data_IF_773542074408
#
_entry.id   IF_773542074408
#
_cell.length_a   1.000
_cell.length_b   1.000
_cell.length_c   1.000
_cell.angle_alpha   90.00
_cell.angle_beta   90.00
_cell.angle_gamma   90.00
#
_symmetry.space_group_name_H-M   'P 1'
#
loop_
_entity.id
_entity.type
_entity.pdbx_description
1 polymer ?
#
# COMPACT_ATOMS: atom_id res chain seq x y z
N UNK A 1 53.31 25.50 -35.00
CA UNK A 1 52.08 24.85 -34.04
C UNK A 1 51.61 25.24 -33.35
N UNK A 2 50.22 25.77 -33.35
CA UNK A 2 49.42 26.60 -32.67
C UNK A 2 47.77 26.29 -33.01
N UNK A 3 46.95 25.05 -33.40
CA UNK A 3 45.64 25.10 -33.95
C UNK A 3 44.82 24.14 -33.91
N UNK A 4 44.86 23.46 -32.12
CA UNK A 4 43.81 22.09 -32.71
C UNK A 4 42.76 21.88 -30.73
N UNK A 5 43.25 23.18 -29.86
CA UNK A 5 42.69 23.67 -28.87
C UNK A 5 41.07 23.81 -28.71
N UNK A 6 40.63 24.30 -29.48
CA UNK A 6 39.22 25.59 -29.25
C UNK A 6 37.96 24.32 -29.48
N UNK A 7 38.11 23.14 -30.36
CA UNK A 7 37.08 22.71 -30.37
C UNK A 7 36.85 21.53 -28.52
N UNK A 8 38.14 21.85 -28.29
CA UNK A 8 37.39 20.60 -26.88
C UNK A 8 36.86 21.26 -25.56
N UNK A 9 37.34 22.96 -25.54
CA UNK A 9 36.35 23.99 -24.49
C UNK A 9 34.78 24.22 -24.81
N UNK A 10 34.71 24.19 -25.87
CA UNK A 10 33.16 23.93 -26.65
C UNK A 10 32.25 23.28 -25.89
N UNK A 11 32.62 21.69 -26.14
CA UNK A 11 32.42 20.57 -25.67
C UNK A 11 31.92 20.79 -23.83
N UNK A 12 32.97 21.12 -23.26
CA UNK A 12 32.99 21.57 -21.88
C UNK A 12 31.85 22.36 -21.12
N UNK A 13 31.69 23.35 -21.82
CA UNK A 13 30.84 24.57 -21.56
C UNK A 13 29.12 23.92 -21.68
N UNK A 14 28.90 23.00 -23.01
CA UNK A 14 27.80 22.26 -22.90
C UNK A 14 26.91 21.02 -21.84
N UNK A 15 28.43 20.67 -21.25
CA UNK A 15 28.34 19.81 -19.91
C UNK A 15 28.22 19.68 -18.98
N UNK A 16 28.35 21.37 -18.78
CA UNK A 16 28.38 21.98 -16.99
C UNK A 16 26.91 22.84 -17.26
N UNK A 17 26.37 23.07 -18.33
CA UNK A 17 25.19 23.85 -18.40
C UNK A 17 24.34 22.78 -18.00
N UNK A 18 24.07 21.27 -18.74
CA UNK A 18 23.22 20.08 -18.63
C UNK A 18 23.34 19.55 -16.67
N UNK A 19 24.51 19.45 -16.37
CA UNK A 19 24.42 19.20 -15.06
C UNK A 19 23.38 20.79 -13.96
N UNK A 20 24.05 21.63 -14.40
CA UNK A 20 23.27 22.80 -13.51
C UNK A 20 21.42 23.01 -13.71
N UNK A 21 20.92 22.23 -14.81
CA UNK A 21 20.02 22.12 -15.17
C UNK A 21 19.08 20.57 -13.86
N UNK A 22 20.05 19.98 -13.91
CA UNK A 22 19.58 18.56 -13.64
C UNK A 22 19.92 18.44 -12.07
N UNK A 23 20.43 19.58 -11.64
CA UNK A 23 20.69 19.79 -10.22
C UNK A 23 19.55 20.64 -9.50
N UNK A 24 18.90 21.82 -10.54
CA UNK A 24 18.07 22.86 -9.98
C UNK A 24 16.72 21.57 -10.35
N UNK A 25 16.70 20.84 -11.33
CA UNK A 25 15.23 20.08 -10.91
C UNK A 25 15.45 19.39 -10.07
N UNK A 26 16.29 18.96 -9.80
CA UNK A 26 16.58 17.87 -8.40
C UNK A 26 16.25 18.48 -7.18
N UNK A 27 16.80 19.56 -6.86
CA UNK A 27 16.61 20.51 -5.81
C UNK A 27 15.16 20.93 -5.62
N UNK A 28 14.59 21.59 -6.90
CA UNK A 28 13.48 21.86 -7.13
C UNK A 28 12.31 20.93 -6.38
N UNK A 29 12.16 19.18 -7.03
CA UNK A 29 11.58 18.07 -6.33
C UNK A 29 11.41 18.08 -4.91
N UNK A 30 13.17 18.20 -4.29
CA UNK A 30 13.35 17.83 -3.41
C UNK A 30 12.36 19.03 -2.56
N UNK A 31 12.21 20.07 -2.84
CA UNK A 31 11.56 21.02 -1.73
C UNK A 31 10.20 20.99 -2.09
N UNK A 32 9.23 20.62 -3.43
CA UNK A 32 7.86 20.13 -3.29
C UNK A 32 7.83 18.91 -2.26
N UNK A 33 8.68 18.03 -2.59
CA UNK A 33 8.01 16.60 -1.35
C UNK A 33 8.28 17.04 -0.01
N UNK A 34 9.26 17.49 0.46
CA UNK A 34 9.30 18.20 1.81
C UNK A 34 7.95 19.06 2.32
N UNK A 35 7.48 20.29 1.67
CA UNK A 35 6.65 21.16 1.93
C UNK A 35 5.39 20.73 1.76
N UNK A 36 4.66 19.69 1.14
CA UNK A 36 3.62 18.90 0.38
C UNK A 36 2.75 18.59 1.62
N UNK A 37 3.27 18.21 2.93
CA UNK A 37 2.60 17.04 4.11
C UNK A 37 1.64 18.45 4.37
N UNK A 38 0.60 18.46 4.50
CA UNK A 38 -0.84 19.12 4.86
C UNK A 38 -0.73 18.67 6.29
N UNK A 39 -0.43 19.25 7.70
CA UNK A 39 -0.89 19.24 9.32
C UNK A 39 -2.10 18.52 9.01
N UNK A 40 -2.64 17.30 9.46
CA UNK A 40 -3.96 16.77 9.37
C UNK A 40 -4.62 17.37 11.02
N UNK A 41 -5.37 18.41 11.22
CA UNK A 41 -5.67 18.99 12.40
C UNK A 41 -6.50 18.00 12.85
N UNK A 42 -6.50 17.35 13.86
CA UNK A 42 -7.25 15.97 14.18
C UNK A 42 -7.77 16.51 15.25
N UNK A 43 -9.14 16.76 15.03
CA UNK A 43 -10.29 17.36 15.44
C UNK A 43 -11.27 16.33 16.37
N UNK A 44 -10.58 15.25 17.22
CA UNK A 44 -11.49 14.50 17.75
C UNK A 44 -12.93 15.03 18.63
N UNK A 45 -14.00 14.93 17.49
CA UNK A 45 -15.30 15.24 17.84
C UNK A 45 -15.78 13.98 18.33
N UNK A 46 -15.47 13.51 19.99
CA UNK A 46 -16.71 12.88 20.55
C UNK A 46 -17.56 12.57 20.41
N UNK A 47 -18.76 11.95 19.80
CA UNK A 47 -20.30 11.78 19.61
C UNK A 47 -20.46 10.84 20.89
N UNK A 48 -21.10 11.04 21.69
CA UNK A 48 -21.49 10.52 22.89
C UNK A 48 -22.44 9.46 22.37
N UNK A 49 -22.51 8.12 22.97
CA UNK A 49 -23.52 7.55 23.24
C UNK A 49 -24.98 8.15 23.87
N UNK A 50 -26.19 7.90 23.64
CA UNK A 50 -27.14 7.71 24.03
C UNK A 50 -28.50 6.99 23.77
N UNK A 51 -28.80 6.03 24.34
CA UNK A 51 -30.02 5.72 24.29
C UNK A 51 -31.22 4.94 23.03
N UNK A 52 -31.29 3.93 23.56
CA UNK A 52 -32.35 3.00 23.42
C UNK A 52 -33.14 2.82 22.35
N UNK A 53 -34.14 1.67 21.29
CA UNK A 53 -35.21 1.44 21.24
C UNK A 53 -35.56 0.09 20.47
N UNK A 54 -36.22 -0.64 21.49
CA UNK A 54 -36.70 -2.12 20.59
C UNK A 54 -37.33 -1.79 19.55
N UNK A 55 -37.16 -2.46 18.37
CA UNK A 55 -38.66 -3.08 17.60
C UNK A 55 -38.19 -4.50 17.72
N UNK A 56 -39.45 -4.82 17.47
CA UNK A 56 -39.70 -6.75 16.92
C UNK A 56 -39.28 -7.38 16.17
N UNK A 57 -39.12 -8.70 16.81
CA UNK A 57 -39.32 -9.97 15.54
C UNK A 57 -40.04 -9.84 14.13
N UNK A 58 -39.65 -11.21 13.23
CA UNK A 58 -39.97 -11.61 12.45
C UNK A 58 -40.38 -11.11 10.86
N UNK A 59 -39.60 -11.82 10.03
CA UNK A 59 -39.44 -11.68 8.66
C UNK A 59 -38.54 -12.79 8.31
N UNK A 60 -39.17 -14.16 8.01
CA UNK A 60 -38.75 -15.68 6.93
C UNK A 60 -38.63 -14.91 5.80
N UNK A 61 -37.24 -15.92 5.37
CA UNK A 61 -37.28 -15.99 3.96
C UNK A 61 -35.88 -17.19 3.51
N UNK A 62 -36.09 -17.94 3.50
CA UNK A 62 -35.74 -19.47 3.52
C UNK A 62 -33.95 -19.60 2.65
N UNK A 63 -33.37 -19.65 2.82
CA UNK A 63 -32.30 -20.81 1.71
C UNK A 63 -31.86 -20.31 0.38
N UNK A 64 -30.62 -19.59 0.41
CA UNK A 64 -29.18 -21.00 -0.21
C UNK A 64 -27.92 -20.51 -0.04
N UNK A 65 -27.27 -21.35 -0.23
CA UNK A 65 -26.00 -21.50 -0.51
C UNK A 65 -24.63 -20.34 -0.38
N UNK A 66 -23.30 -20.62 0.54
CA UNK A 66 -22.57 -20.09 -0.16
C UNK A 66 -22.19 -18.69 0.20
N UNK A 67 -21.92 -18.36 1.09
CA UNK A 67 -20.76 -17.29 1.33
C UNK A 67 -19.78 -18.14 2.33
N UNK A 68 -18.41 -18.33 1.99
CA UNK A 68 -17.54 -18.60 2.81
C UNK A 68 -16.94 -17.62 3.49
N UNK A 69 -17.65 -17.44 4.91
CA UNK A 69 -17.10 -16.53 5.45
C UNK A 69 -15.56 -17.45 5.94
N UNK A 70 -14.20 -17.27 5.19
CA UNK A 70 -13.63 -17.51 6.11
C UNK A 70 -13.18 -16.32 6.82
N UNK A 71 -13.73 -16.96 8.11
CA UNK A 71 -13.21 -16.73 9.62
C UNK A 71 -12.15 -15.53 9.07
N UNK A 72 -11.97 -14.17 9.35
CA UNK A 72 -10.87 -13.17 9.98
C UNK A 72 -10.60 -13.91 10.96
N UNK A 73 -9.80 -14.94 10.97
CA UNK A 73 -9.22 -15.60 12.24
C UNK A 73 -7.63 -14.68 12.90
N UNK A 74 -8.80 -13.70 13.53
CA UNK A 74 -7.66 -12.71 14.62
C UNK A 74 -6.48 -13.24 15.38
N UNK A 75 -6.24 -14.54 15.35
CA UNK A 75 -4.42 -14.92 15.46
C UNK A 75 -3.94 -14.48 14.87
N UNK A 76 -3.52 -13.02 14.69
CA UNK A 76 -1.65 -12.61 14.73
C UNK A 76 -2.07 -12.26 16.37
N UNK A 77 -0.80 -13.13 16.63
CA UNK A 77 -0.10 -13.01 18.14
C UNK A 77 0.73 -11.84 17.64
N UNK A 78 0.05 -10.73 18.63
CA UNK A 78 1.13 -9.97 18.95
C UNK A 78 2.02 -10.06 19.68
N UNK A 79 3.15 -10.86 18.94
CA UNK A 79 4.82 -10.79 19.16
C UNK A 79 5.03 -9.11 18.43
N UNK A 80 5.32 -8.45 19.89
CA UNK A 80 5.86 -7.47 20.22
C UNK A 80 7.08 -7.54 19.74
N UNK A 81 7.98 -6.69 18.84
CA UNK A 81 9.26 -6.67 18.87
C UNK A 81 9.60 -5.80 17.46
N UNK A 82 9.49 -4.86 17.72
CA UNK A 82 11.02 -4.02 18.22
C UNK A 82 10.44 -2.28 18.32
N UNK A 83 10.51 -1.61 19.13
CA UNK A 83 11.56 -0.48 20.02
C UNK A 83 12.70 -0.36 18.73
N UNK A 84 12.40 1.71 18.53
CA UNK A 84 12.93 2.10 18.27
C UNK A 84 12.57 2.75 16.91
N UNK A 85 12.16 4.15 17.03
CA UNK A 85 11.80 5.04 16.01
C UNK A 85 10.73 4.37 14.80
N UNK A 86 9.88 3.68 15.32
CA UNK A 86 8.77 2.77 13.81
C UNK A 86 7.98 3.99 14.12
N UNK A 87 7.84 4.02 12.54
CA UNK A 87 6.77 4.59 12.44
C UNK A 87 5.03 4.33 12.65
N UNK A 88 4.51 5.31 13.32
CA UNK A 88 3.46 4.87 14.23
C UNK A 88 2.47 4.01 12.64
N UNK A 89 2.09 2.64 13.14
CA UNK A 89 1.50 2.20 12.77
C UNK A 89 0.08 2.00 12.87
N UNK A 90 -1.16 2.36 12.37
CA UNK A 90 -2.54 2.32 12.41
C UNK A 90 -2.78 1.20 12.13
N UNK A 91 -2.83 0.38 12.85
CA UNK A 91 -3.35 -0.95 12.75
C UNK A 91 -5.45 -1.20 12.49
N UNK A 92 -5.73 0.00 12.92
CA UNK A 92 -7.38 -0.05 12.91
C UNK A 92 -7.86 0.60 11.50
N UNK A 93 -7.10 1.21 11.11
CA UNK A 93 -7.44 1.93 9.92
C UNK A 93 -6.98 1.15 8.46
N UNK A 94 -5.65 0.57 9.16
CA UNK A 94 -4.77 -0.17 7.42
C UNK A 94 -6.32 -1.30 7.54
N UNK A 95 -6.85 -2.53 8.63
CA UNK A 95 -8.05 -3.29 8.54
C UNK A 95 -9.71 -2.56 8.34
N UNK A 96 -9.61 -1.08 8.34
CA UNK A 96 -10.54 -0.90 7.26
C UNK A 96 -10.34 -0.70 6.32
N UNK A 97 -9.81 0.39 6.16
CA UNK A 97 -9.07 0.62 4.31
C UNK A 97 -8.96 -1.06 3.53
N UNK A 98 -8.17 -2.41 4.31
CA UNK A 98 -8.21 -3.33 3.75
C UNK A 98 -9.61 -4.22 3.25
N UNK A 99 -10.82 -3.96 4.35
CA UNK A 99 -12.30 -4.10 4.18
C UNK A 99 -12.87 -3.60 3.29
N UNK A 100 -12.30 -2.50 2.88
CA UNK A 100 -13.27 -1.73 1.65
C UNK A 100 -12.20 -1.86 0.26
N UNK A 101 -11.34 -2.29 0.17
CA UNK A 101 -10.58 -2.81 -0.97
C UNK A 101 -11.41 -4.30 -0.97
N UNK A 102 -11.41 -5.27 -0.12
CA UNK A 102 -12.19 -6.21 -0.31
C UNK A 102 -13.78 -6.30 -0.90
N UNK A 103 -14.28 -4.85 0.10
CA UNK A 103 -15.92 -4.91 -0.68
C UNK A 103 -16.02 -4.30 -2.48
N UNK A 104 -14.29 -3.36 -2.53
CA UNK A 104 -14.95 -3.14 -3.96
C UNK A 104 -14.06 -4.33 -4.86
N UNK A 105 -13.25 -5.14 -4.32
CA UNK A 105 -12.86 -6.74 -5.09
C UNK A 105 -14.33 -7.55 -5.55
N UNK A 106 -15.11 -7.77 -4.17
CA UNK A 106 -16.07 -8.50 -4.84
C UNK A 106 -17.05 -7.96 -5.66
N UNK A 107 -17.01 -6.43 -5.64
CA UNK A 107 -17.96 -5.60 -6.82
C UNK A 107 -17.46 -5.86 -8.10
N UNK A 108 -16.08 -6.21 -8.15
CA UNK A 108 -15.13 -6.92 -9.44
C UNK A 108 -14.41 -4.95 -9.96
N UNK A 109 -14.45 -4.41 -9.33
CA UNK A 109 -13.57 -3.26 -8.89
C UNK A 109 -12.29 -3.05 -8.66
N UNK A 110 -11.33 -3.98 -9.71
CA UNK A 110 -9.96 -4.16 -8.94
C UNK A 110 -9.00 -3.48 -9.29
N UNK A 111 -9.18 -2.54 -9.94
CA UNK A 111 -8.19 -1.15 -9.89
C UNK A 111 -8.70 -0.63 -8.57
N UNK A 112 -9.48 0.12 -8.41
CA UNK A 112 -10.43 0.92 -7.18
C UNK A 112 -9.89 0.24 -5.76
N UNK A 113 -10.03 -1.11 -5.88
CA UNK A 113 -9.57 -1.88 -4.93
C UNK A 113 -7.93 -1.84 -4.62
N UNK A 114 -7.38 -1.53 -5.72
CA UNK A 114 -5.83 -1.70 -5.21
C UNK A 114 -5.61 -0.52 -4.40
N UNK A 115 -6.10 1.02 -4.96
CA UNK A 115 -6.33 1.82 -3.93
C UNK A 115 -5.86 2.04 -2.57
N UNK A 116 -7.79 0.88 -2.58
CA UNK A 116 -7.41 0.77 -1.10
C UNK A 116 -6.51 -0.13 -0.21
N UNK A 117 -6.26 -0.88 -1.15
CA UNK A 117 -4.98 -2.05 -0.09
C UNK A 117 -3.74 -0.95 -0.56
N UNK A 118 -3.38 -0.36 -1.15
CA UNK A 118 -1.94 0.93 -1.33
C UNK A 118 -2.31 2.28 -0.03
N UNK A 119 -3.56 2.34 0.35
CA UNK A 119 -3.22 3.12 1.51
C UNK A 119 -3.62 2.05 3.07
N UNK A 120 -4.06 0.88 3.13
CA UNK A 120 -4.09 0.07 4.15
C UNK A 120 -2.67 -0.45 4.31
N UNK A 121 -1.64 -0.75 3.29
CA UNK A 121 -0.61 -0.84 3.76
C UNK A 121 0.71 0.52 3.79
N UNK A 122 -0.10 1.48 3.62
CA UNK A 122 0.87 2.71 4.21
C UNK A 122 0.51 2.93 5.48
N UNK A 123 -0.84 2.30 5.88
CA UNK A 123 -0.90 2.60 7.73
C UNK A 123 -0.38 1.71 8.46
N UNK A 124 -0.47 0.18 7.54
CA UNK A 124 0.30 -0.67 8.29
C UNK A 124 1.08 -1.78 7.35
N UNK A 125 2.32 -1.48 7.20
CA UNK A 125 3.24 -1.94 6.55
C UNK A 125 3.43 -3.50 6.71
N UNK A 126 3.64 -4.08 7.96
CA UNK A 126 3.50 -5.41 8.68
C UNK A 126 2.56 -6.00 8.61
N UNK A 127 1.13 -5.82 7.98
CA UNK A 127 0.33 -6.42 7.57
C UNK A 127 0.04 -7.74 6.59
N UNK A 128 0.88 -9.24 6.58
CA UNK A 128 0.97 -9.77 5.06
C UNK A 128 -0.09 -9.64 4.13
N UNK A 129 -1.58 -10.07 5.48
CA UNK A 129 -2.75 -10.59 4.15
C UNK A 129 -3.18 -9.20 3.64
N UNK A 130 -2.61 -7.67 4.03
CA UNK A 130 -2.99 -6.81 2.59
C UNK A 130 -1.85 -7.27 1.11
N UNK A 131 -0.76 -7.45 1.61
CA UNK A 131 -0.21 -7.59 0.53
C UNK A 131 -0.43 -9.06 -0.68
N UNK A 132 -0.59 -9.78 -0.16
CA UNK A 132 -1.30 -11.05 -0.31
C UNK A 132 -2.56 -10.66 -1.32
N UNK A 133 -3.35 -9.93 -0.78
CA UNK A 133 -4.78 -10.05 -1.33
C UNK A 133 -4.80 -9.06 -2.71
N UNK A 134 -3.79 -7.81 -2.40
CA UNK A 134 -3.50 -6.79 -3.26
C UNK A 134 -2.32 -7.98 -4.64
N UNK A 135 -1.52 -8.58 -4.44
CA UNK A 135 -0.94 -9.50 -5.74
C UNK A 135 -1.57 -10.82 -5.93
N UNK A 136 -2.89 -10.68 -5.53
CA UNK A 136 -4.19 -11.64 -6.13
C UNK A 136 -4.78 -11.19 -7.06
N UNK A 137 -5.48 -9.67 -6.79
CA UNK A 137 -5.69 -8.55 -7.47
C UNK A 137 -5.47 -8.06 -8.64
N UNK A 138 -3.50 -8.01 -8.54
CA UNK A 138 -2.65 -7.55 -9.72
C UNK A 138 -2.59 -8.37 -10.51
N UNK A 139 -2.63 -10.00 -10.06
CA UNK A 139 -2.32 -11.00 -10.82
C UNK A 139 -3.51 -11.08 -11.93
N UNK A 140 -4.94 -11.19 -11.44
CA UNK A 140 -6.32 -10.83 -12.11
C UNK A 140 -6.16 -10.19 -13.36
N UNK A 141 -6.29 -9.03 -13.13
CA UNK A 141 -5.35 -7.69 -13.71
C UNK A 141 -4.24 -8.38 -15.05
N UNK A 142 -3.59 -9.57 -14.83
CA UNK A 142 -2.87 -9.87 -16.17
C UNK A 142 -1.65 -8.72 -15.50
N UNK A 143 -1.08 -8.98 -14.65
CA UNK A 143 -0.05 -7.55 -13.98
C UNK A 143 0.92 -8.60 -13.08
N UNK A 144 0.63 -9.54 -13.53
CA UNK A 144 2.28 -10.46 -12.58
C UNK A 144 3.52 -9.91 -11.89
N UNK A 145 4.31 -9.65 -12.99
CA UNK A 145 5.18 -8.31 -12.50
C UNK A 145 4.96 -7.29 -10.89
N UNK A 146 4.04 -6.77 -11.36
CA UNK A 146 3.47 -6.16 -9.69
C UNK A 146 3.11 -6.80 -8.90
N UNK A 147 2.24 -8.04 -9.20
CA UNK A 147 2.01 -8.92 -8.26
C UNK A 147 3.47 -9.73 -7.48
N UNK A 148 4.21 -10.04 -7.85
CA UNK A 148 5.48 -10.27 -7.54
C UNK A 148 6.16 -9.10 -6.77
N UNK A 149 5.98 -7.98 -7.53
CA UNK A 149 6.89 -7.30 -6.37
C UNK A 149 6.00 -6.83 -5.55
N UNK A 150 4.66 -6.73 -5.14
CA UNK A 150 3.98 -6.15 -4.06
C UNK A 150 4.64 -7.87 -3.23
N UNK A 151 4.59 -8.89 -3.50
CA UNK A 151 4.55 -9.75 -2.28
C UNK A 151 6.36 -9.95 -1.60
N UNK A 152 7.20 -8.94 -2.96
CA UNK A 152 8.43 -9.39 -2.32
C UNK A 152 8.51 -8.03 -1.18
N UNK A 153 7.62 -6.96 -1.45
CA UNK A 153 7.84 -6.01 -0.24
C UNK A 153 7.04 -6.42 0.67
N UNK A 154 6.49 -7.37 0.94
CA UNK A 154 5.82 -7.90 2.11
C UNK A 154 6.81 -8.86 2.57
N UNK A 155 7.76 -9.24 2.52
CA UNK A 155 8.28 -10.52 2.61
C UNK A 155 9.73 -9.23 3.14
N UNK A 156 10.03 -8.37 2.38
CA UNK A 156 10.97 -7.14 3.02
C UNK A 156 10.55 -7.08 4.97
N UNK A 157 8.84 -6.72 4.61
CA UNK A 157 8.54 -6.67 6.30
C UNK A 157 8.13 -7.69 7.17
N UNK A 158 8.19 -9.13 6.49
CA UNK A 158 7.63 -10.60 7.35
C UNK A 158 8.12 -11.28 6.66
N UNK A 159 9.59 -11.45 6.58
CA UNK A 159 10.53 -12.35 5.95
C UNK A 159 10.20 -13.95 5.62
N UNK A 160 9.81 -14.17 6.96
CA UNK A 160 9.10 -15.80 7.45
C UNK A 160 7.59 -15.81 7.34
N UNK A 161 6.98 -14.85 5.89
CA UNK A 161 5.46 -15.28 6.27
C UNK A 161 5.16 -16.50 4.98
N UNK A 162 4.32 -17.48 5.92
CA UNK A 162 4.50 -18.51 4.78
C UNK A 162 3.18 -18.70 3.32
N UNK A 163 2.78 -17.53 4.12
CA UNK A 163 1.50 -17.73 2.83
C UNK A 163 1.91 -16.12 1.85
N UNK A 164 2.46 -15.15 1.98
CA UNK A 164 3.17 -14.51 1.42
C UNK A 164 4.45 -15.23 0.45
N UNK A 165 5.19 -16.78 0.68
CA UNK A 165 5.91 -17.16 0.62
C UNK A 165 5.13 -18.32 -0.96
N UNK A 166 4.58 -18.87 -0.60
CA UNK A 166 3.66 -20.17 -0.90
C UNK A 166 3.09 -19.27 -2.19
N UNK A 167 2.29 -17.85 -1.90
CA UNK A 167 1.31 -17.04 -2.94
C UNK A 167 2.72 -16.69 -3.75
N UNK A 168 4.02 -16.34 -3.52
CA UNK A 168 5.25 -15.67 -4.66
C UNK A 168 4.97 -16.75 -5.27
N UNK A 169 5.76 -18.22 -5.12
CA UNK A 169 5.73 -19.44 -5.97
C UNK A 169 5.20 -19.54 -6.74
N UNK A 170 3.45 -19.82 -6.45
CA UNK A 170 2.29 -20.02 -6.81
C UNK A 170 1.94 -19.04 -8.57
N UNK A 171 2.47 -17.47 -8.34
CA UNK A 171 1.94 -16.66 -9.03
C UNK A 171 3.54 -16.65 -9.74
N UNK A 172 5.06 -16.82 -9.70
CA UNK A 172 6.06 -16.98 -10.25
C UNK A 172 6.15 -18.11 -11.30
N UNK A 173 5.11 -19.33 -10.78
CA UNK A 173 5.28 -20.56 -11.76
C UNK A 173 4.48 -20.32 -12.99
N UNK A 174 3.54 -19.71 -12.96
CA UNK A 174 2.24 -19.65 -13.66
C UNK A 174 3.18 -18.41 -15.24
#
# INVERSE_FOLDING_TARGET
MKGKTIKFKRWMLLASGLFLVVLLLLTSYYYLFLKGRPESNNQADNFTTDSSSSTDQSGDNGTTDSSGTTEVNSNFDDKGQQTGDVPEVNLGEAITLYEQGNNLYTQKKLEEAIVYYNRAIQASPYYPVIYNKKAQVLFELNRKNEALDTLLNGLENNPDDPQLLSTYEIINAK
#
